data_IF_475147271099
#
_entry.id   IF_475147271099
#
_cell.length_a   1.000
_cell.length_b   1.000
_cell.length_c   1.000
_cell.angle_alpha   90.00
_cell.angle_beta   90.00
_cell.angle_gamma   90.00
#
_symmetry.space_group_name_H-M   'P 1'
#
loop_
_entity.id
_entity.type
_entity.pdbx_description
1 polymer ?
#
# COMPACT_ATOMS: atom_id res chain seq x y z
N UNK A 1 -1.63 -30.92 -11.84
CA UNK A 1 -2.51 -30.35 -12.72
C UNK A 1 -2.12 -29.51 -13.15
N UNK A 2 -2.08 -29.96 -14.88
CA UNK A 2 -1.43 -29.20 -15.79
C UNK A 2 -1.56 -27.74 -16.14
N UNK A 3 -0.80 -27.01 -16.57
CA UNK A 3 -1.38 -25.53 -16.55
C UNK A 3 -2.29 -24.91 -18.26
N UNK A 4 -2.17 -26.03 -18.88
CA UNK A 4 -2.97 -26.12 -20.05
C UNK A 4 -4.10 -26.41 -19.77
N UNK A 5 -4.52 -27.00 -18.66
CA UNK A 5 -6.15 -27.19 -18.73
C UNK A 5 -6.70 -26.28 -17.92
N UNK A 6 -6.33 -25.83 -16.94
CA UNK A 6 -6.86 -24.65 -16.06
C UNK A 6 -6.74 -23.21 -17.14
N UNK A 7 -5.84 -22.98 -17.91
CA UNK A 7 -6.33 -21.94 -18.80
C UNK A 7 -6.68 -22.12 -19.71
N UNK A 8 -7.46 -23.17 -20.50
CA UNK A 8 -8.29 -23.79 -21.16
C UNK A 8 -9.58 -23.08 -20.63
N UNK A 9 -10.24 -24.10 -19.17
CA UNK A 9 -11.20 -23.69 -18.57
C UNK A 9 -11.34 -21.98 -18.07
N UNK A 10 -10.52 -21.57 -18.07
CA UNK A 10 -10.39 -19.91 -17.33
C UNK A 10 -10.96 -18.98 -18.81
N UNK A 11 -10.16 -19.67 -20.22
CA UNK A 11 -10.58 -18.55 -21.54
C UNK A 11 -11.95 -18.73 -21.62
N UNK A 12 -12.63 -20.08 -21.74
CA UNK A 12 -13.79 -20.43 -21.23
C UNK A 12 -15.06 -19.55 -20.78
N UNK A 13 -14.74 -19.22 -19.58
CA UNK A 13 -14.89 -18.53 -18.52
C UNK A 13 -15.44 -16.93 -18.75
N UNK A 14 -13.97 -16.93 -18.83
CA UNK A 14 -13.78 -15.51 -19.21
C UNK A 14 -14.81 -15.16 -20.54
N UNK A 15 -14.79 -15.76 -22.11
CA UNK A 15 -15.80 -15.50 -22.99
C UNK A 15 -17.02 -15.32 -22.63
N UNK A 16 -17.26 -16.69 -21.45
CA UNK A 16 -19.05 -16.34 -21.21
C UNK A 16 -19.40 -15.10 -20.82
N UNK A 17 -18.52 -14.60 -19.84
CA UNK A 17 -19.10 -13.65 -18.46
C UNK A 17 -18.97 -11.99 -18.98
N UNK A 18 -17.84 -12.42 -20.25
CA UNK A 18 -17.76 -10.75 -21.23
C UNK A 18 -18.86 -10.38 -21.41
N UNK A 19 -19.90 -10.96 -21.57
CA UNK A 19 -21.04 -10.39 -22.04
C UNK A 19 -22.11 -9.17 -21.02
N UNK A 20 -21.78 -9.79 -19.69
CA UNK A 20 -21.85 -8.60 -18.59
C UNK A 20 -20.42 -8.17 -17.70
N UNK A 21 -19.72 -7.35 -18.09
CA UNK A 21 -18.91 -5.78 -17.30
C UNK A 21 -19.00 -6.23 -15.91
N UNK A 22 -20.03 -5.69 -15.17
CA UNK A 22 -20.40 -5.43 -13.85
C UNK A 22 -20.19 -6.85 -13.20
N UNK A 23 -20.60 -8.04 -13.46
CA UNK A 23 -20.18 -9.91 -13.13
C UNK A 23 -19.17 -9.57 -13.39
N UNK A 24 -18.30 -9.62 -14.48
CA UNK A 24 -17.02 -10.00 -14.45
C UNK A 24 -16.12 -8.98 -13.88
N UNK A 25 -16.37 -7.98 -13.02
CA UNK A 25 -15.66 -6.97 -12.15
C UNK A 25 -15.93 -7.92 -10.69
N UNK A 26 -17.22 -7.71 -10.38
CA UNK A 26 -17.66 -8.32 -9.41
C UNK A 26 -16.58 -10.13 -9.17
N UNK A 27 -16.31 -10.86 -9.67
CA UNK A 27 -15.80 -12.18 -9.79
C UNK A 27 -14.35 -11.84 -10.08
N UNK A 28 -13.86 -10.61 -10.19
CA UNK A 28 -12.25 -10.66 -10.03
C UNK A 28 -12.09 -10.24 -9.18
N UNK A 29 -13.15 -8.98 -8.47
CA UNK A 29 -13.20 -9.01 -7.06
C UNK A 29 -13.21 -9.81 -5.79
N UNK A 30 -13.88 -11.28 -6.01
CA UNK A 30 -14.15 -12.14 -4.98
C UNK A 30 -12.89 -12.53 -5.40
N UNK A 31 -12.45 -13.25 -6.65
CA UNK A 31 -11.69 -13.78 -6.82
C UNK A 31 -9.99 -13.12 -6.03
N UNK A 32 -9.70 -11.71 -6.16
CA UNK A 32 -9.45 -11.40 -5.39
C UNK A 32 -9.06 -11.12 -3.61
N UNK A 33 -10.12 -11.02 -3.51
CA UNK A 33 -10.52 -11.15 -1.91
C UNK A 33 -10.15 -12.70 -1.20
N UNK A 34 -10.58 -13.56 -2.15
CA UNK A 34 -10.34 -15.40 -1.85
C UNK A 34 -9.40 -15.88 -1.94
N UNK A 35 -8.58 -14.99 -2.52
CA UNK A 35 -6.79 -15.81 -2.52
C UNK A 35 -6.05 -14.75 -1.40
N UNK A 36 -6.29 -13.26 -0.90
CA UNK A 36 -6.09 -12.71 0.19
C UNK A 36 -6.16 -13.24 1.41
N UNK A 37 -7.69 -14.00 1.42
CA UNK A 37 -8.39 -14.47 2.52
C UNK A 37 -7.24 -16.01 2.85
N UNK A 38 -7.06 -16.82 1.17
CA UNK A 38 -6.38 -18.24 1.47
C UNK A 38 -4.67 -17.55 2.32
N UNK A 39 -4.33 -16.71 1.77
CA UNK A 39 -2.83 -16.05 1.73
C UNK A 39 -2.75 -15.98 3.69
N UNK A 40 -3.56 -15.45 3.92
CA UNK A 40 -3.78 -14.75 5.41
C UNK A 40 -4.03 -16.27 5.99
N UNK A 41 -4.61 -16.88 5.98
CA UNK A 41 -5.03 -18.24 6.15
C UNK A 41 -3.85 -19.21 6.72
N UNK A 42 -2.97 -19.43 5.05
CA UNK A 42 -1.87 -20.32 5.21
C UNK A 42 -0.64 -19.63 6.01
N UNK A 43 -0.55 -18.49 6.10
CA UNK A 43 0.39 -17.49 7.02
C UNK A 43 -0.42 -18.12 8.21
N UNK A 44 -1.64 -17.67 8.60
CA UNK A 44 -1.42 -17.89 10.24
C UNK A 44 -1.93 -18.98 10.34
N UNK A 45 -2.12 -20.33 9.57
CA UNK A 45 -1.80 -21.35 10.25
C UNK A 45 -0.37 -21.78 10.16
N UNK A 46 0.45 -21.26 9.16
CA UNK A 46 1.85 -21.55 9.54
C UNK A 46 2.49 -20.90 10.75
N UNK A 47 1.96 -19.82 11.10
CA UNK A 47 2.20 -19.55 12.48
C UNK A 47 1.57 -20.27 13.38
N UNK A 48 0.11 -20.69 13.24
CA UNK A 48 -0.52 -21.63 14.51
C UNK A 48 0.00 -22.94 14.41
N UNK A 49 1.27 -23.94 13.24
CA UNK A 49 1.65 -24.61 13.37
C UNK A 49 2.63 -23.85 14.03
N UNK A 50 3.33 -23.33 14.37
CA UNK A 50 4.38 -22.97 15.08
C UNK A 50 4.23 -23.30 16.38
N UNK A 51 2.78 -22.37 17.13
CA UNK A 51 2.15 -22.37 18.09
C UNK A 51 1.87 -23.43 18.80
N UNK A 52 1.17 -24.24 18.21
CA UNK A 52 0.45 -25.86 18.50
C UNK A 52 1.78 -26.61 19.01
N UNK A 53 2.97 -26.60 19.03
CA UNK A 53 3.78 -27.52 19.67
C UNK A 53 3.88 -27.06 21.19
N UNK A 54 3.31 -25.82 21.46
CA UNK A 54 3.33 -25.68 22.88
C UNK A 54 2.38 -25.54 23.48
N UNK A 55 1.00 -25.40 23.66
CA UNK A 55 -0.05 -26.15 24.36
C UNK A 55 -1.41 -27.09 24.17
N UNK A 56 -0.59 -28.20 24.56
CA UNK A 56 -1.50 -28.96 25.49
C UNK A 56 -1.05 -28.46 26.78
N UNK A 57 -2.31 -28.70 27.41
CA UNK A 57 -2.51 -28.00 28.94
C UNK A 57 -2.77 -26.94 29.82
N UNK A 58 -3.20 -25.85 29.39
CA UNK A 58 -3.65 -25.01 30.44
C UNK A 58 -5.12 -25.25 30.41
N UNK A 59 -5.61 -25.45 31.69
CA UNK A 59 -6.82 -25.16 32.84
C UNK A 59 -6.40 -25.08 34.15
N UNK A 60 -6.56 -23.69 34.79
CA UNK A 60 -7.14 -23.15 35.98
C UNK A 60 -6.07 -23.66 36.63
N UNK A 61 -5.39 -22.91 37.39
CA UNK A 61 -5.43 -21.68 38.39
C UNK A 61 -5.60 -22.20 39.92
N UNK A 62 -5.19 -20.92 40.89
CA UNK A 62 -3.97 -21.75 41.84
C UNK A 62 -4.49 -21.23 43.42
N UNK A 63 -4.07 -21.61 43.97
CA UNK A 63 -3.23 -20.65 45.40
C UNK A 63 -2.71 -21.53 46.54
N UNK A 64 -1.42 -20.49 46.98
CA UNK A 64 -0.95 -20.08 47.87
C UNK A 64 -0.06 -21.54 48.71
N UNK A 65 0.44 -21.25 48.95
CA UNK A 65 1.35 -20.21 50.33
C UNK A 65 3.10 -21.36 50.74
N UNK A 66 3.75 -19.90 51.17
CA UNK A 66 4.99 -19.41 51.78
C UNK A 66 6.06 -20.76 52.04
N UNK A 67 7.08 -20.08 51.52
CA UNK A 67 8.55 -19.83 52.50
C UNK A 67 9.18 -21.39 51.57
N UNK A 68 10.99 -21.60 51.69
CA UNK A 68 11.65 -21.11 52.64
C UNK A 68 13.25 -20.99 52.01
N UNK A 69 14.17 -20.24 52.43
CA UNK A 69 15.39 -20.02 51.69
C UNK A 69 16.22 -21.42 51.01
N UNK A 70 17.24 -21.14 50.05
CA UNK A 70 18.55 -21.23 49.97
C UNK A 70 18.02 -21.13 48.45
N UNK A 71 19.70 -20.48 48.36
CA UNK A 71 20.47 -20.47 46.60
C UNK A 71 20.31 -18.99 46.46
N UNK A 72 21.40 -18.33 46.34
CA UNK A 72 21.70 -16.85 45.48
C UNK A 72 20.90 -17.16 44.17
N UNK A 73 20.06 -16.80 43.02
CA UNK A 73 20.02 -17.34 41.50
C UNK A 73 20.39 -15.92 41.46
N UNK A 74 21.78 -16.36 41.24
CA UNK A 74 22.48 -15.16 40.12
C UNK A 74 21.66 -14.05 39.10
N UNK A 75 21.43 -13.22 38.90
CA UNK A 75 20.62 -11.82 38.72
C UNK A 75 20.62 -12.10 37.31
N UNK A 76 19.27 -12.91 36.76
CA UNK A 76 18.64 -13.69 35.76
C UNK A 76 19.03 -12.20 34.73
N UNK A 77 20.42 -11.94 33.84
CA UNK A 77 20.34 -10.60 33.55
C UNK A 77 18.80 -10.54 32.67
N UNK A 78 17.89 -9.86 32.43
CA UNK A 78 16.78 -9.42 32.07
C UNK A 78 17.13 -9.18 30.71
N UNK A 79 17.32 -9.74 29.50
CA UNK A 79 17.60 -9.27 28.24
C UNK A 79 17.42 -7.88 28.03
N UNK A 80 17.93 -7.04 28.00
CA UNK A 80 17.74 -5.77 27.61
C UNK A 80 16.53 -5.60 26.34
N UNK A 81 15.40 -5.22 26.92
CA UNK A 81 14.16 -4.67 26.29
C UNK A 81 14.85 -4.01 24.71
N UNK A 82 14.52 -4.78 23.33
CA UNK A 82 15.46 -3.63 22.50
C UNK A 82 14.88 -2.37 22.19
N UNK A 83 16.43 -1.36 21.88
CA UNK A 83 15.76 -0.17 21.99
C UNK A 83 14.70 0.52 20.23
N UNK A 84 13.53 0.97 20.53
CA UNK A 84 12.92 1.41 19.98
C UNK A 84 13.75 1.66 18.61
N UNK A 85 13.51 1.58 17.58
CA UNK A 85 13.67 1.89 15.96
C UNK A 85 13.34 3.23 16.15
N UNK A 86 15.28 3.92 15.86
CA UNK A 86 15.16 5.73 15.65
C UNK A 86 14.73 6.07 14.55
N UNK A 87 13.85 7.27 14.28
CA UNK A 87 13.22 6.92 12.59
C UNK A 87 14.59 8.65 12.11
N UNK A 88 15.27 8.20 10.96
CA UNK A 88 16.19 9.25 10.45
C UNK A 88 15.48 10.46 9.98
N UNK A 89 16.21 11.11 9.54
CA UNK A 89 15.35 12.89 9.61
C UNK A 89 15.01 13.00 7.86
N UNK A 90 15.78 11.85 6.87
CA UNK A 90 15.00 11.82 5.47
C UNK A 90 13.97 11.31 5.64
N UNK A 91 13.51 9.67 7.09
CA UNK A 91 12.40 9.12 7.06
C UNK A 91 11.43 9.97 7.70
N UNK A 92 11.65 11.33 8.43
CA UNK A 92 10.13 12.18 9.43
C UNK A 92 10.13 13.01 8.32
N UNK A 93 10.86 13.67 7.30
CA UNK A 93 10.50 14.44 6.22
C UNK A 93 9.62 14.10 5.00
N UNK A 94 8.88 12.46 5.41
CA UNK A 94 8.40 11.57 4.43
C UNK A 94 6.83 12.03 4.22
N UNK A 95 6.37 12.52 5.89
CA UNK A 95 4.61 12.52 5.38
C UNK A 95 4.58 13.41 4.90
N UNK A 96 5.41 15.33 5.11
CA UNK A 96 5.30 16.24 4.44
C UNK A 96 5.41 16.15 2.55
N UNK A 97 6.50 15.22 2.64
CA UNK A 97 6.66 15.01 0.80
C UNK A 97 5.57 14.13 0.15
N UNK A 98 4.65 13.42 1.28
CA UNK A 98 4.15 12.59 0.56
C UNK A 98 2.76 13.22 0.37
N UNK A 99 2.17 14.03 1.16
CA UNK A 99 0.90 15.28 0.90
C UNK A 99 1.48 16.36 -0.25
N UNK A 100 3.03 16.63 -0.83
CA UNK A 100 2.85 17.27 -1.98
C UNK A 100 2.70 16.13 -3.14
N UNK A 101 3.36 15.26 -3.33
CA UNK A 101 3.17 13.93 -3.96
C UNK A 101 1.63 13.97 -4.06
N UNK A 102 0.94 13.83 -3.49
CA UNK A 102 -0.82 13.65 -3.64
C UNK A 102 -1.21 14.39 -4.22
N UNK A 103 -0.93 16.06 -3.80
CA UNK A 103 -1.58 17.54 -5.00
C UNK A 103 -1.14 17.23 -6.22
N UNK A 104 0.43 16.67 -6.19
CA UNK A 104 0.97 16.28 -8.07
C UNK A 104 -0.32 15.34 -8.46
N UNK A 105 -0.35 13.82 -8.00
CA UNK A 105 -1.02 12.91 -8.58
C UNK A 105 -2.44 13.51 -8.95
N UNK A 106 -3.09 14.41 -8.28
CA UNK A 106 -4.26 15.07 -8.63
C UNK A 106 -4.55 15.62 -9.35
N UNK A 107 -3.29 16.63 -9.56
CA UNK A 107 -3.38 17.33 -10.66
C UNK A 107 -3.20 16.67 -12.16
N UNK A 108 -2.38 15.72 -12.13
CA UNK A 108 -1.82 15.07 -13.19
C UNK A 108 -2.91 14.11 -13.45
N UNK A 109 -3.69 13.55 -12.73
CA UNK A 109 -5.01 12.81 -12.65
C UNK A 109 -5.84 13.74 -13.65
N UNK A 110 -6.21 14.69 -13.07
CA UNK A 110 -6.75 16.20 -14.09
C UNK A 110 -6.59 16.69 -15.45
N UNK A 111 -5.08 16.71 -15.91
CA UNK A 111 -4.53 16.75 -16.79
C UNK A 111 -4.92 16.05 -17.75
N UNK A 112 -4.56 14.77 -17.69
CA UNK A 112 -4.96 13.71 -18.30
C UNK A 112 -6.47 13.42 -18.99
N UNK A 113 -7.67 13.68 -18.29
CA UNK A 113 -8.97 13.87 -18.21
C UNK A 113 -9.30 14.81 -18.98
N UNK A 114 -8.65 15.79 -19.01
CA UNK A 114 -8.67 17.19 -20.09
C UNK A 114 -8.01 16.77 -21.87
N UNK A 115 -6.70 16.42 -21.81
CA UNK A 115 -6.36 15.52 -22.59
C UNK A 115 -7.29 14.81 -23.05
N UNK A 116 -7.96 13.75 -22.62
CA UNK A 116 -8.53 13.00 -23.09
C UNK A 116 -9.90 13.64 -23.74
N UNK A 117 -10.32 14.92 -23.40
CA UNK A 117 -11.23 15.55 -23.81
C UNK A 117 -11.05 16.17 -24.91
N UNK A 118 -9.99 16.53 -25.02
CA UNK A 118 -8.93 17.48 -26.56
C UNK A 118 -9.05 16.18 -27.34
N UNK A 119 -8.66 15.29 -27.10
CA UNK A 119 -8.42 14.27 -28.20
C UNK A 119 -9.88 13.83 -28.46
N UNK A 120 -10.86 13.74 -27.91
CA UNK A 120 -12.50 13.68 -28.43
C UNK A 120 -12.85 14.88 -29.50
N UNK A 121 -12.31 15.94 -28.85
CA UNK A 121 -12.96 16.94 -29.75
C UNK A 121 -12.17 16.85 -30.97
N UNK A 122 -10.78 16.79 -31.04
CA UNK A 122 -10.02 16.61 -32.31
C UNK A 122 -10.27 15.57 -33.13
N UNK A 123 -10.91 14.26 -32.42
CA UNK A 123 -11.64 13.24 -33.45
C UNK A 123 -12.43 14.27 -34.02
N UNK A 124 -13.10 14.73 -33.17
CA UNK A 124 -14.44 15.36 -34.03
C UNK A 124 -14.32 16.54 -35.11
N UNK A 125 -14.06 17.27 -35.02
CA UNK A 125 -12.87 18.25 -35.74
C UNK A 125 -12.75 17.28 -37.31
N UNK A 126 -11.87 16.18 -37.20
CA UNK A 126 -11.54 15.10 -38.51
C UNK A 126 -12.53 14.79 -39.19
N UNK A 127 -13.40 14.28 -38.40
CA UNK A 127 -15.10 13.98 -38.96
C UNK A 127 -15.94 15.16 -39.35
N UNK A 128 -16.15 16.02 -38.81
CA UNK A 128 -16.59 17.10 -39.77
C UNK A 128 -16.08 17.67 -41.04
N UNK A 129 -16.55 16.77 -42.29
CA UNK A 129 -16.03 16.79 -43.62
C UNK A 129 -16.94 17.69 -44.11
N UNK A 130 -16.89 18.14 -45.30
CA UNK A 130 -18.45 19.21 -46.24
C UNK A 130 -17.95 20.45 -46.01
N UNK A 131 -18.38 20.83 -47.46
CA UNK A 131 -17.88 22.27 -47.29
C UNK A 131 -19.20 23.26 -46.71
N UNK A 132 -20.43 22.82 -46.19
CA UNK A 132 -21.88 23.30 -45.24
C UNK A 132 -21.23 23.14 -44.18
N UNK A 133 -19.98 22.88 -43.57
CA UNK A 133 -20.07 22.58 -41.63
C UNK A 133 -18.63 23.43 -41.27
N UNK A 134 -18.64 24.46 -42.14
CA UNK A 134 -17.86 25.63 -41.56
C UNK A 134 -17.48 26.43 -40.40
N UNK A 135 -19.22 26.25 -40.23
CA UNK A 135 -19.67 27.08 -38.40
C UNK A 135 -19.34 26.05 -37.54
N UNK A 136 -19.84 25.09 -38.18
CA UNK A 136 -19.67 23.34 -36.80
C UNK A 136 -17.91 23.87 -36.34
N UNK A 137 -16.70 23.56 -37.42
CA UNK A 137 -15.35 22.98 -37.67
C UNK A 137 -14.91 24.40 -36.43
N UNK A 138 -15.52 25.68 -37.36
CA UNK A 138 -14.36 26.77 -36.21
C UNK A 138 -14.79 26.66 -34.47
N UNK A 139 -16.50 26.22 -34.37
CA UNK A 139 -16.56 26.37 -32.23
C UNK A 139 -15.79 25.12 -32.24
N UNK A 140 -15.47 23.29 -32.82
CA UNK A 140 -14.68 23.03 -32.40
C UNK A 140 -13.48 22.81 -32.36
N UNK A 141 -12.74 23.65 -33.48
CA UNK A 141 -11.43 24.17 -32.91
C UNK A 141 -11.29 25.29 -32.17
N UNK A 142 -12.32 26.71 -31.86
CA UNK A 142 -12.14 27.36 -30.55
C UNK A 142 -12.05 26.51 -29.13
N UNK A 143 -13.01 25.14 -29.51
CA UNK A 143 -12.84 24.52 -28.05
C UNK A 143 -11.92 23.76 -27.96
N UNK A 144 -11.33 23.21 -28.98
CA UNK A 144 -9.79 22.52 -28.75
C UNK A 144 -8.60 23.79 -28.17
N UNK A 145 -8.64 25.12 -28.76
CA UNK A 145 -7.71 25.87 -28.04
C UNK A 145 -8.14 26.52 -27.16
N UNK A 146 -8.99 27.07 -26.57
CA UNK A 146 -9.41 26.72 -24.98
C UNK A 146 -9.08 25.49 -24.19
N UNK A 147 -9.25 24.15 -24.93
CA UNK A 147 -8.58 23.25 -24.08
C UNK A 147 -7.26 22.71 -23.89
N UNK A 148 -6.37 23.30 -24.89
CA UNK A 148 -4.70 23.52 -24.84
C UNK A 148 -4.11 24.36 -24.06
N UNK A 149 -5.05 25.78 -23.70
CA UNK A 149 -4.83 26.68 -23.26
C UNK A 149 -4.87 26.19 -21.52
N UNK A 150 -6.22 25.49 -21.22
CA UNK A 150 -5.78 25.37 -20.12
C UNK A 150 -5.45 24.29 -19.92
N UNK A 151 -4.99 23.16 -20.44
CA UNK A 151 -3.96 22.02 -20.27
C UNK A 151 -2.67 22.83 -19.96
N UNK A 152 -1.98 23.59 -20.96
CA UNK A 152 -0.74 24.25 -20.02
C UNK A 152 -0.66 24.91 -19.26
N UNK A 153 -1.72 25.57 -18.52
CA UNK A 153 -2.21 26.00 -17.31
C UNK A 153 -2.04 25.60 -16.07
N UNK A 154 -2.67 23.97 -16.55
CA UNK A 154 -2.46 23.15 -15.48
C UNK A 154 -0.97 22.40 -15.51
N UNK A 155 -0.60 22.33 -16.13
CA UNK A 155 0.89 21.55 -16.59
C UNK A 155 2.06 22.87 -15.93
N UNK A 156 1.75 24.18 -16.07
CA UNK A 156 2.68 25.22 -15.30
C UNK A 156 2.21 25.10 -13.93
N UNK A 157 1.30 24.74 -13.31
CA UNK A 157 0.29 24.59 -11.95
C UNK A 157 1.38 23.39 -11.19
N UNK A 158 1.64 22.26 -12.14
CA UNK A 158 2.69 21.18 -11.64
C UNK A 158 3.92 21.71 -11.18
N UNK A 159 4.44 22.57 -11.68
CA UNK A 159 5.73 23.05 -11.55
C UNK A 159 5.39 24.05 -9.62
N UNK A 160 4.42 25.16 -10.17
CA UNK A 160 4.25 26.12 -9.36
C UNK A 160 3.92 25.16 -7.56
N UNK A 161 3.00 24.07 -7.65
CA UNK A 161 3.07 23.11 -6.36
C UNK A 161 4.31 22.70 -5.73
N UNK A 162 5.43 22.19 -6.51
CA UNK A 162 6.54 21.72 -5.91
C UNK A 162 7.77 23.19 -5.65
N UNK A 163 7.58 24.06 -6.44
CA UNK A 163 7.91 25.84 -6.63
C UNK A 163 7.83 26.80 -4.81
N UNK A 164 6.10 26.28 -4.42
CA UNK A 164 6.01 26.56 -3.28
C UNK A 164 6.28 25.69 -1.70
N UNK A 165 7.09 24.74 -2.16
CA UNK A 165 8.11 24.00 -0.94
C UNK A 165 9.35 24.27 -1.55
N UNK A 166 9.87 25.16 -1.87
CA UNK A 166 11.43 25.35 -2.11
C UNK A 166 11.77 24.35 -3.13
N UNK A 167 11.30 23.83 -3.88
CA UNK A 167 11.71 22.79 -4.75
C UNK A 167 12.37 23.75 -6.17
N UNK A 168 13.20 23.76 -7.01
CA UNK A 168 13.57 24.39 -8.04
C UNK A 168 12.36 23.59 -9.64
N UNK A 169 12.58 22.43 -9.12
CA UNK A 169 11.88 21.20 -9.85
C UNK A 169 11.18 20.51 -9.70
N UNK A 170 10.01 19.73 -10.19
CA UNK A 170 9.32 18.14 -10.32
C UNK A 170 10.54 17.43 -9.84
N UNK A 171 11.62 17.18 -10.70
CA UNK A 171 12.34 16.28 -10.65
C UNK A 171 13.72 16.19 -9.32
N UNK A 172 13.79 17.47 -8.79
CA UNK A 172 14.22 17.58 -7.80
C UNK A 172 13.49 17.28 -6.34
N UNK A 173 12.54 17.45 -6.47
CA UNK A 173 11.38 16.80 -5.59
C UNK A 173 11.02 15.42 -5.27
N UNK A 174 11.17 14.75 -6.80
CA UNK A 174 10.88 13.55 -7.02
C UNK A 174 12.07 12.53 -5.90
N UNK A 175 13.33 13.08 -6.36
CA UNK A 175 14.47 12.24 -5.86
C UNK A 175 14.42 12.33 -4.29
N UNK A 176 14.52 13.76 -3.78
CA UNK A 176 14.21 13.80 -2.00
C UNK A 176 12.91 12.64 -1.59
N UNK A 177 11.86 12.94 -2.73
CA UNK A 177 10.31 11.83 -2.07
C UNK A 177 10.82 10.82 -2.37
N UNK A 178 11.59 9.80 -3.17
CA UNK A 178 12.15 8.53 -3.40
C UNK A 178 12.84 8.17 -2.28
N UNK A 179 14.21 8.82 -2.04
CA UNK A 179 15.20 8.92 -1.00
C UNK A 179 14.32 8.72 0.53
N UNK A 180 13.34 9.72 0.58
CA UNK A 180 13.03 9.69 2.10
C UNK A 180 11.79 8.48 1.97
N UNK A 181 11.24 8.41 1.17
CA UNK A 181 9.88 7.11 1.02
C UNK A 181 10.68 5.64 1.62
N UNK A 182 12.03 5.41 1.11
CA UNK A 182 12.76 4.66 0.91
C UNK A 182 13.61 4.05 2.49
N UNK A 183 13.72 4.97 3.06
CA UNK A 183 13.95 5.21 4.52
C UNK A 183 13.03 4.99 5.33
N UNK A 184 11.46 6.08 5.11
CA UNK A 184 10.45 5.33 6.15
C UNK A 184 9.94 4.37 5.86
N UNK A 185 10.37 3.74 4.60
CA UNK A 185 9.26 1.83 4.56
C UNK A 185 11.04 1.25 5.39
N UNK A 186 11.55 1.19 5.51
CA UNK A 186 12.80 0.69 6.39
C UNK A 186 12.38 0.88 7.99
N UNK A 187 12.37 1.88 8.29
CA UNK A 187 12.28 2.17 9.57
C UNK A 187 10.48 1.39 10.05
N UNK A 188 9.82 1.88 9.08
CA UNK A 188 8.27 0.97 9.20
C UNK A 188 8.63 -0.29 9.33
N UNK A 189 9.66 -0.97 8.67
CA UNK A 189 9.92 -2.57 8.72
C UNK A 189 10.87 -2.79 10.18
N UNK A 190 11.58 -1.85 10.28
CA UNK A 190 12.10 -2.42 11.56
C UNK A 190 10.93 -2.02 12.66
N UNK A 191 10.47 -1.40 12.63
CA UNK A 191 8.88 -0.75 14.05
C UNK A 191 8.24 -2.17 14.00
N UNK A 192 7.96 -2.86 12.64
CA UNK A 192 7.12 -4.08 13.04
C UNK A 192 8.25 -5.04 13.06
N UNK A 193 9.52 -5.57 13.02
CA UNK A 193 10.07 -6.53 13.61
C UNK A 193 10.47 -6.27 14.85
N UNK A 194 10.31 -5.08 15.56
CA UNK A 194 10.67 -4.74 16.96
C UNK A 194 9.09 -4.73 17.89
N UNK A 195 8.58 -4.72 16.95
CA UNK A 195 7.10 -4.87 17.69
C UNK A 195 6.73 -6.62 17.89
N UNK A 196 7.21 -7.08 16.84
CA UNK A 196 7.59 -8.89 17.04
C UNK A 196 8.26 -9.69 17.62
N UNK A 197 9.17 -8.87 18.17
CA UNK A 197 10.48 -9.36 19.26
C UNK A 197 10.14 -8.73 20.09
N UNK A 198 9.01 -8.14 20.78
CA UNK A 198 8.63 -7.85 22.09
C UNK A 198 7.64 -8.74 22.58
N UNK A 199 6.86 -9.24 21.27
CA UNK A 199 5.78 -9.96 21.52
C UNK A 199 6.34 -11.47 21.85
N UNK A 200 7.08 -11.46 21.00
CA UNK A 200 7.45 -12.78 21.44
C UNK A 200 8.31 -13.37 22.60
N UNK A 201 8.90 -11.94 23.55
CA UNK A 201 10.09 -11.86 24.55
C UNK A 201 8.36 -12.27 25.60
N UNK A 202 7.76 -11.83 25.56
CA UNK A 202 6.53 -11.45 26.50
C UNK A 202 6.06 -12.78 26.76
N UNK A 203 5.81 -13.55 25.23
CA UNK A 203 5.49 -14.78 25.73
C UNK A 203 6.05 -15.92 26.07
N UNK A 204 7.76 -15.69 25.82
CA UNK A 204 9.03 -16.31 26.51
C UNK A 204 8.79 -16.10 28.07
N UNK A 205 8.73 -14.76 28.28
CA UNK A 205 9.17 -14.89 29.76
C UNK A 205 7.85 -15.21 30.27
N UNK A 206 6.95 -15.59 30.19
CA UNK A 206 5.67 -15.94 30.75
C UNK A 206 5.79 -17.04 30.29
N UNK A 207 6.11 -18.02 29.84
CA UNK A 207 6.19 -19.29 29.82
C UNK A 207 7.42 -19.68 30.92
N UNK A 208 9.03 -18.79 30.99
CA UNK A 208 9.55 -19.75 31.89
C UNK A 208 9.31 -19.01 32.76
N UNK A 209 8.53 -17.99 33.41
CA UNK A 209 7.76 -17.82 34.93
C UNK A 209 6.97 -19.03 35.53
N UNK A 210 5.90 -19.26 34.16
CA UNK A 210 5.06 -20.92 34.72
C UNK A 210 6.39 -22.10 35.25
N UNK A 211 7.23 -21.89 34.05
CA UNK A 211 8.23 -22.84 34.72
C UNK A 211 8.97 -23.16 35.77
N UNK A 212 9.27 -21.92 36.00
CA UNK A 212 10.01 -22.01 37.65
C UNK A 212 8.71 -21.92 39.00
N UNK A 213 7.60 -22.01 38.38
CA UNK A 213 6.98 -22.31 40.22
C UNK A 213 6.15 -23.53 40.10
N UNK A 214 7.14 -24.85 39.22
CA UNK A 214 6.82 -26.22 40.00
C UNK A 214 8.21 -26.24 40.37
#
# INVERSE_FOLDING_TARGET
MKQSEIARKAKASIQKSWRNPALFKSLIMTAIYALELLISKVLKMALEKADKVTEAFAKSEPEQTKVQAVNEPVMAKSEPIPEMPKKSELASKYPRLADIYNKLEKQNKAIYQREQQLASVEKKIAGTKGIFRGKQRNKLHEQAEQLRVQIASMKQYLSSIVQGYCYKNVKEFLTEYRASKAEYSDYQLAVSRWEQQIGNKAESDSIRSRLQQK
#
